data_IF_306517017413
#
_entry.id   IF_306517017413
#
_cell.length_a   1.000
_cell.length_b   1.000
_cell.length_c   1.000
_cell.angle_alpha   90.00
_cell.angle_beta   90.00
_cell.angle_gamma   90.00
#
_symmetry.space_group_name_H-M   'P 1'
#
loop_
_entity.id
_entity.type
_entity.pdbx_description
1 polymer ?
#
# COMPACT_ATOMS: atom_id res chain seq x y z
N UNK A 1 2.50 -16.41 14.47
CA UNK A 1 3.05 -14.99 14.83
C UNK A 1 1.92 -14.25 14.58
N UNK A 2 1.81 -13.10 15.39
CA UNK A 2 1.02 -11.81 15.47
C UNK A 2 1.26 -11.07 14.34
N UNK A 3 -0.05 -11.10 13.20
CA UNK A 3 0.49 -9.74 12.32
C UNK A 3 0.42 -8.46 13.23
N UNK A 4 2.25 -7.61 12.46
CA UNK A 4 2.02 -6.74 12.39
C UNK A 4 1.40 -5.46 11.95
N UNK A 5 1.10 -4.14 12.85
CA UNK A 5 0.37 -3.32 12.04
C UNK A 5 0.67 -2.12 12.16
N UNK A 6 1.58 -1.70 10.80
CA UNK A 6 1.73 0.32 10.67
C UNK A 6 0.82 0.91 10.00
N UNK A 7 0.27 2.26 10.62
CA UNK A 7 -0.26 2.90 10.11
C UNK A 7 0.05 4.32 9.80
N UNK A 8 -0.39 5.03 8.88
CA UNK A 8 0.16 6.53 8.47
C UNK A 8 -1.26 7.22 8.31
N UNK A 9 -1.30 8.13 8.82
CA UNK A 9 -2.59 9.03 9.17
C UNK A 9 -2.24 10.38 9.62
N UNK A 10 -2.94 11.68 9.15
CA UNK A 10 -3.02 12.84 8.84
C UNK A 10 -3.90 13.63 8.28
N UNK A 11 -3.35 14.90 8.16
CA UNK A 11 -4.42 15.97 6.96
C UNK A 11 -3.45 15.85 5.63
N UNK A 12 -4.53 16.13 4.78
CA UNK A 12 -4.51 15.93 3.15
C UNK A 12 -2.97 17.03 2.87
N UNK A 13 -1.97 16.44 2.03
CA UNK A 13 -1.05 16.79 1.35
C UNK A 13 0.35 17.09 2.58
N UNK A 14 0.45 15.78 3.96
CA UNK A 14 1.09 16.23 4.45
C UNK A 14 2.33 15.35 4.13
N UNK A 15 2.26 14.17 2.83
CA UNK A 15 3.22 13.36 2.69
C UNK A 15 2.95 11.62 2.73
N UNK A 16 1.91 11.95 3.80
CA UNK A 16 1.54 10.28 4.39
C UNK A 16 1.66 9.33 3.32
N UNK A 17 1.15 9.42 2.22
CA UNK A 17 1.38 8.41 0.52
C UNK A 17 3.22 8.44 0.73
N UNK A 18 3.68 8.87 1.10
CA UNK A 18 5.28 8.85 0.13
C UNK A 18 5.96 8.23 1.80
N UNK A 19 5.57 8.25 2.41
CA UNK A 19 6.44 8.03 4.07
C UNK A 19 5.77 6.71 3.83
N UNK A 20 4.45 6.07 3.80
CA UNK A 20 3.83 4.62 3.97
C UNK A 20 5.04 3.79 2.39
N UNK A 21 4.71 4.11 1.55
CA UNK A 21 5.77 3.23 0.54
C UNK A 21 6.73 3.58 0.89
N UNK A 22 7.85 4.53 1.66
CA UNK A 22 9.34 4.39 1.80
C UNK A 22 9.25 3.32 3.05
N UNK A 23 8.43 3.47 3.81
CA UNK A 23 8.28 2.20 4.75
C UNK A 23 8.15 0.97 4.27
N UNK A 24 7.38 0.74 3.51
CA UNK A 24 6.83 -0.33 2.62
C UNK A 24 7.84 -1.07 2.00
N UNK A 25 8.78 -0.18 1.14
CA UNK A 25 10.23 -0.59 0.66
C UNK A 25 11.20 -0.82 1.37
N UNK A 26 11.46 -0.20 2.53
CA UNK A 26 12.53 -0.80 3.08
C UNK A 26 12.07 -1.44 3.92
N UNK A 27 10.68 -1.91 4.50
CA UNK A 27 10.54 -3.25 4.98
C UNK A 27 10.42 -4.72 4.00
N UNK A 28 10.28 -4.58 2.44
CA UNK A 28 9.85 -5.24 1.68
C UNK A 28 11.44 -5.51 0.88
N UNK A 29 12.10 -4.66 0.94
CA UNK A 29 13.99 -4.85 0.66
C UNK A 29 14.58 -6.00 2.04
N UNK A 30 13.76 -6.21 3.11
CA UNK A 30 14.42 -6.90 4.13
C UNK A 30 13.86 -7.88 4.08
N UNK A 31 13.34 -8.67 3.03
CA UNK A 31 12.66 -9.77 2.82
C UNK A 31 11.37 -9.96 3.58
N UNK A 32 10.35 -9.13 3.76
CA UNK A 32 9.20 -8.94 4.81
C UNK A 32 7.96 -9.43 3.81
N UNK A 33 7.07 -10.20 4.03
CA UNK A 33 5.61 -10.28 3.52
C UNK A 33 5.07 -9.52 4.07
N UNK A 34 4.48 -8.51 3.32
CA UNK A 34 3.67 -7.44 3.45
C UNK A 34 2.51 -7.20 2.63
N UNK A 35 1.46 -7.13 3.17
CA UNK A 35 0.03 -6.13 3.03
C UNK A 35 -0.07 -4.62 2.81
N UNK A 36 0.05 -4.03 1.90
CA UNK A 36 -0.40 -2.43 1.78
C UNK A 36 -1.47 -2.06 1.51
N UNK A 37 -2.29 -1.58 2.64
CA UNK A 37 -3.44 -1.44 2.92
C UNK A 37 -3.94 0.34 2.19
N UNK A 38 -4.65 0.39 1.54
CA UNK A 38 -4.76 1.74 1.30
C UNK A 38 -6.24 2.49 0.99
N UNK A 39 -6.93 3.41 1.31
CA UNK A 39 -8.36 3.89 1.07
C UNK A 39 -8.32 5.12 0.06
N UNK A 40 -7.08 5.80 0.26
CA UNK A 40 -7.44 7.09 -0.63
C UNK A 40 -6.57 7.39 -1.49
N UNK A 41 -5.85 5.88 -2.26
CA UNK A 41 -4.81 5.90 -3.39
C UNK A 41 -5.47 6.77 -5.12
N UNK A 42 -5.74 7.73 -4.96
CA UNK A 42 -6.05 7.55 -6.36
C UNK A 42 -5.84 7.31 -7.78
N UNK A 43 -4.51 6.78 -7.55
CA UNK A 43 -4.60 6.02 -8.62
C UNK A 43 -3.66 4.65 -8.24
N UNK A 44 -3.67 3.14 -8.76
CA UNK A 44 -2.34 2.39 -8.81
C UNK A 44 -1.18 2.95 -9.64
N UNK A 45 -1.38 4.22 -10.19
CA UNK A 45 -0.36 4.97 -11.12
C UNK A 45 0.85 5.23 -10.31
N UNK A 46 0.58 5.58 -9.08
CA UNK A 46 1.44 6.22 -8.18
C UNK A 46 2.69 5.02 -7.61
N UNK A 47 2.33 3.55 -7.85
CA UNK A 47 2.84 2.48 -7.58
C UNK A 47 3.62 1.56 -8.37
N UNK A 48 2.60 1.65 -9.85
CA UNK A 48 3.60 1.69 -11.03
C UNK A 48 4.75 2.32 -11.09
N UNK A 49 4.71 3.38 -10.99
CA UNK A 49 6.06 4.04 -10.98
C UNK A 49 6.97 3.88 -10.06
N UNK A 50 7.06 3.60 -9.23
CA UNK A 50 8.03 3.49 -8.05
C UNK A 50 8.30 1.90 -7.72
N UNK A 51 7.44 0.61 -8.53
CA UNK A 51 7.71 -0.73 -8.65
C UNK A 51 7.63 -1.61 -9.74
N UNK A 52 7.99 -2.66 -9.95
CA UNK A 52 7.45 -3.59 -10.88
C UNK A 52 5.91 -4.25 -10.87
N UNK A 53 5.05 -3.41 -10.45
CA UNK A 53 3.53 -3.77 -10.00
C UNK A 53 2.95 -4.21 -11.06
N UNK A 54 2.38 -5.52 -11.19
CA UNK A 54 1.51 -6.65 -12.18
C UNK A 54 -0.17 -6.34 -11.18
N UNK A 55 -1.01 -6.48 -12.24
CA UNK A 55 -2.24 -6.88 -11.96
C UNK A 55 -3.10 -5.76 -12.05
N UNK A 56 -4.48 -5.79 -12.13
CA UNK A 56 -5.21 -4.21 -12.02
C UNK A 56 -6.67 -4.84 -11.21
N UNK A 57 -7.36 -3.81 -11.26
CA UNK A 57 -8.36 -3.60 -10.03
C UNK A 57 -7.59 -3.32 -8.81
N UNK A 58 -8.57 -4.05 -7.39
CA UNK A 58 -8.02 -3.85 -5.96
C UNK A 58 -6.38 -3.89 -5.57
N UNK A 59 -6.52 -5.91 -5.92
CA UNK A 59 -5.13 -6.12 -6.13
C UNK A 59 -4.15 -6.08 -6.70
N UNK A 60 -2.93 -5.36 -6.25
CA UNK A 60 -1.72 -5.74 -7.07
C UNK A 60 -0.69 -6.11 -6.49
N UNK A 61 0.12 -6.93 -7.25
CA UNK A 61 1.46 -7.68 -6.51
C UNK A 61 2.52 -6.47 -7.09
N UNK A 62 3.40 -6.67 -6.29
CA UNK A 62 4.21 -5.14 -5.98
C UNK A 62 5.85 -6.02 -5.81
N UNK A 63 6.81 -6.19 -7.13
CA UNK A 63 8.10 -7.13 -6.31
C UNK A 63 7.42 -8.52 -6.19
N UNK A 64 8.06 -8.89 -5.30
CA UNK A 64 8.58 -10.62 -4.99
C UNK A 64 7.53 -10.92 -3.26
N UNK A 65 7.33 -9.99 -2.49
CA UNK A 65 7.17 -9.95 -1.29
C UNK A 65 6.10 -8.66 -0.91
N UNK A 66 5.58 -8.24 -1.84
CA UNK A 66 4.00 -7.48 -1.48
C UNK A 66 3.10 -7.11 -2.06
N UNK A 67 1.80 -7.18 -1.59
CA UNK A 67 0.64 -7.05 -2.40
C UNK A 67 -0.11 -5.73 -1.65
N UNK A 68 -0.25 -5.57 -2.62
CA UNK A 68 -1.13 -3.77 -2.38
C UNK A 68 -2.72 -4.16 -2.28
N UNK A 69 -3.29 -3.87 -1.45
CA UNK A 69 -5.09 -3.50 -1.26
C UNK A 69 -5.28 -1.97 -1.64
N UNK A 70 -6.42 -1.89 -2.42
CA UNK A 70 -6.64 -0.33 -2.54
C UNK A 70 -8.57 -0.51 -2.76
N UNK A 71 -8.28 -0.31 -1.34
CA UNK A 71 -9.88 -0.27 -0.88
C UNK A 71 -11.01 0.97 -1.34
N UNK A 72 -11.95 1.14 -2.20
CA UNK A 72 -12.78 1.93 -2.30
C UNK A 72 -13.30 2.92 -1.38
N UNK A 73 -14.67 3.89 -1.39
CA UNK A 73 -15.19 4.17 -0.49
C UNK A 73 -16.34 2.96 -0.01
N UNK A 74 -16.89 2.39 -1.21
CA UNK A 74 -18.14 1.34 -0.30
C UNK A 74 -17.20 0.11 0.45
N UNK A 75 -16.10 -0.22 -0.07
CA UNK A 75 -15.90 -1.10 0.55
C UNK A 75 -15.43 -1.02 2.23
N UNK A 76 -14.78 0.92 2.28
CA UNK A 76 -14.41 1.06 3.61
C UNK A 76 -15.88 1.28 4.72
N UNK A 77 -16.92 1.69 3.83
CA UNK A 77 -18.48 1.38 4.70
C UNK A 77 -18.73 0.29 5.44
N UNK A 78 -18.06 -0.81 4.58
CA UNK A 78 -18.69 -2.45 5.06
C UNK A 78 -17.73 -2.81 6.40
N UNK A 79 -16.48 -2.13 6.42
CA UNK A 79 -15.63 -2.56 7.57
C UNK A 79 -16.19 -2.40 9.07
#
# INVERSE_FOLDING_TARGET
MPTKLIGVWGKGGVGKTTVSLAISRSLSAQGLKLLYLATDVAHPVSLQGMWNCKGEGEKIECGENMEALILGEEEVKRM
#
